data_IF_845553752725
#
_entry.id   IF_845553752725
#
_cell.length_a   1.000
_cell.length_b   1.000
_cell.length_c   1.000
_cell.angle_alpha   90.00
_cell.angle_beta   90.00
_cell.angle_gamma   90.00
#
_symmetry.space_group_name_H-M   'P 1'
#
loop_
_entity.id
_entity.type
_entity.pdbx_description
1 polymer ?
#
# COMPACT_ATOMS: atom_id res chain seq x y z
N UNK A 1 30.60 8.37 40.76
CA UNK A 1 29.96 10.09 39.93
C UNK A 1 30.71 11.04 41.25
N UNK A 2 30.69 12.11 40.40
CA UNK A 2 31.66 13.58 41.42
C UNK A 2 30.33 14.14 42.06
N UNK A 3 29.43 14.06 42.28
CA UNK A 3 28.11 14.54 42.98
C UNK A 3 27.92 13.34 44.19
N UNK A 4 28.00 12.34 44.14
CA UNK A 4 27.27 11.44 44.86
C UNK A 4 28.62 10.45 45.91
N UNK A 5 29.87 11.36 45.95
CA UNK A 5 30.84 11.28 46.54
C UNK A 5 31.44 10.07 46.63
N UNK A 6 31.14 9.14 45.51
CA UNK A 6 31.59 7.39 45.38
C UNK A 6 32.81 8.05 44.49
N UNK A 7 34.05 7.30 44.60
CA UNK A 7 35.00 7.11 44.25
C UNK A 7 35.81 5.36 43.89
N UNK A 8 35.70 5.02 42.79
CA UNK A 8 36.17 3.97 43.10
C UNK A 8 38.00 3.54 43.32
N UNK A 9 38.26 4.67 42.80
CA UNK A 9 40.18 4.59 42.88
C UNK A 9 40.21 5.17 44.48
N UNK A 10 40.04 6.26 45.00
CA UNK A 10 40.27 6.84 45.70
C UNK A 10 39.40 5.92 47.22
N UNK A 11 38.22 5.62 47.42
CA UNK A 11 37.28 4.89 47.97
C UNK A 11 37.13 3.31 47.96
N UNK A 12 37.39 2.65 47.58
CA UNK A 12 36.53 1.43 46.67
C UNK A 12 35.77 0.66 47.64
N UNK A 13 35.73 0.90 48.75
CA UNK A 13 34.59 0.46 50.01
C UNK A 13 32.91 1.00 49.11
N UNK A 14 32.87 2.16 49.08
CA UNK A 14 32.08 3.25 48.91
C UNK A 14 31.87 3.00 47.51
N UNK A 15 32.09 1.49 46.50
CA UNK A 15 31.16 1.11 45.52
C UNK A 15 30.35 -0.27 45.98
N UNK A 16 31.48 -0.85 47.02
CA UNK A 16 30.41 -2.14 47.59
C UNK A 16 29.43 -1.76 48.78
N UNK A 17 29.16 0.05 49.11
CA UNK A 17 27.94 -0.06 50.18
C UNK A 17 26.64 -0.67 49.16
N UNK A 18 25.71 -1.00 50.20
CA UNK A 18 24.16 -0.93 49.58
C UNK A 18 23.35 0.04 49.50
N UNK A 19 23.80 1.29 49.54
CA UNK A 19 23.69 2.76 49.31
C UNK A 19 23.51 2.83 47.50
N UNK A 20 24.62 2.04 47.32
CA UNK A 20 25.19 2.43 45.41
C UNK A 20 24.23 1.42 44.64
N UNK A 21 24.01 0.37 44.74
CA UNK A 21 22.66 -0.24 44.37
C UNK A 21 21.09 0.18 44.54
N UNK A 22 20.93 0.83 46.10
CA UNK A 22 19.30 1.15 46.26
C UNK A 22 19.41 2.69 45.11
N UNK A 23 20.00 3.17 45.51
CA UNK A 23 20.31 4.80 44.51
C UNK A 23 19.97 4.58 42.47
N UNK A 24 21.29 3.57 42.37
CA UNK A 24 20.47 2.94 41.10
C UNK A 24 19.00 1.94 40.61
N UNK A 25 18.22 1.92 41.73
CA UNK A 25 17.24 1.10 41.52
C UNK A 25 16.08 2.22 41.29
N UNK A 26 16.51 3.21 42.61
CA UNK A 26 15.35 4.38 42.25
C UNK A 26 15.47 5.19 41.20
N UNK A 27 16.74 5.96 40.60
CA UNK A 27 17.06 6.28 39.51
C UNK A 27 16.34 5.76 37.84
N UNK A 28 16.40 3.68 38.28
CA UNK A 28 15.65 3.00 37.43
C UNK A 28 14.11 3.46 37.39
N UNK A 29 13.61 3.35 38.14
CA UNK A 29 12.17 3.36 38.90
C UNK A 29 11.80 5.08 38.22
N UNK A 30 12.46 5.93 38.54
CA UNK A 30 12.25 7.36 38.15
C UNK A 30 12.10 7.58 36.43
N UNK A 31 13.25 7.10 35.77
CA UNK A 31 13.43 6.93 34.48
C UNK A 31 11.91 6.34 33.79
N UNK A 32 11.67 4.85 34.08
CA UNK A 32 10.65 4.28 33.91
C UNK A 32 9.41 5.19 34.39
N UNK A 33 9.35 5.61 34.97
CA UNK A 33 8.03 6.57 35.65
C UNK A 33 7.81 7.91 34.52
N UNK A 34 8.54 8.25 34.51
CA UNK A 34 9.33 9.52 33.41
C UNK A 34 8.89 9.10 31.78
N UNK A 35 9.60 8.14 31.34
CA UNK A 35 9.45 7.46 30.49
C UNK A 35 7.59 6.87 30.19
N UNK A 36 6.70 6.61 31.15
CA UNK A 36 5.68 6.67 31.07
C UNK A 36 4.61 7.52 31.07
N UNK A 37 5.06 8.41 31.83
CA UNK A 37 4.42 10.40 32.02
C UNK A 37 4.28 10.85 30.64
N UNK A 38 5.40 10.55 29.67
CA UNK A 38 6.02 10.96 28.31
C UNK A 38 5.03 10.22 27.49
N UNK A 39 5.20 8.89 27.71
CA UNK A 39 3.85 8.28 26.64
C UNK A 39 2.61 8.34 26.85
N UNK A 40 1.84 8.42 28.20
CA UNK A 40 0.70 8.87 28.33
C UNK A 40 0.12 10.51 28.26
N UNK A 41 1.17 11.37 28.02
CA UNK A 41 0.96 12.87 27.79
C UNK A 41 1.25 12.79 26.06
N UNK A 42 1.90 12.01 24.61
CA UNK A 42 2.15 11.75 23.52
C UNK A 42 0.86 11.00 23.59
N UNK A 43 0.50 10.26 24.00
CA UNK A 43 -0.90 9.73 23.41
C UNK A 43 -2.18 10.40 23.73
N UNK A 44 -2.15 11.31 24.72
CA UNK A 44 -3.51 12.25 24.57
C UNK A 44 -3.57 13.26 23.41
N UNK A 45 -2.02 13.73 23.17
CA UNK A 45 -2.34 14.81 22.22
C UNK A 45 -2.31 14.21 20.91
N UNK A 46 -1.69 12.76 20.40
CA UNK A 46 -2.35 12.00 19.49
C UNK A 46 -3.53 11.68 18.92
N UNK A 47 -4.44 11.73 20.40
CA UNK A 47 -5.89 11.18 20.32
C UNK A 47 -6.73 12.60 20.21
N UNK A 48 -6.44 13.93 20.54
CA UNK A 48 -6.58 15.13 20.35
C UNK A 48 -6.31 15.54 18.77
N UNK A 49 -5.91 14.55 18.36
CA UNK A 49 -5.07 14.59 16.59
C UNK A 49 -3.97 16.34 16.80
N UNK A 50 -3.45 16.41 17.44
CA UNK A 50 -2.26 16.96 17.57
C UNK A 50 -0.93 16.39 16.82
N UNK A 51 -0.26 17.04 15.73
CA UNK A 51 0.81 16.08 15.64
C UNK A 51 2.09 16.05 16.25
N UNK A 52 2.45 14.89 17.07
CA UNK A 52 3.83 14.87 17.56
C UNK A 52 5.11 14.28 16.98
N UNK A 53 5.34 14.18 15.65
CA UNK A 53 6.44 14.13 14.72
C UNK A 53 7.43 15.30 14.64
N UNK A 54 8.35 14.48 15.01
CA UNK A 54 9.63 15.75 14.76
C UNK A 54 9.70 16.47 13.54
N UNK A 55 9.65 15.75 12.62
CA UNK A 55 9.35 17.04 11.22
C UNK A 55 8.15 16.39 10.74
N UNK A 56 7.70 17.60 9.87
CA UNK A 56 6.47 17.18 9.15
C UNK A 56 6.68 16.15 7.70
N UNK A 57 5.97 15.82 7.53
CA UNK A 57 5.95 14.94 6.11
C UNK A 57 6.15 15.71 4.91
N UNK A 58 6.53 15.45 4.07
CA UNK A 58 7.07 16.54 2.77
C UNK A 58 5.79 16.68 1.96
N UNK A 59 5.69 17.76 1.52
CA UNK A 59 4.46 18.61 1.39
C UNK A 59 3.73 19.19 2.57
N UNK A 60 4.36 19.11 3.52
CA UNK A 60 3.54 20.14 5.19
C UNK A 60 4.89 20.86 5.66
N UNK A 61 4.62 21.48 6.11
CA UNK A 61 5.11 22.14 7.51
C UNK A 61 4.98 22.31 8.41
N UNK A 62 5.12 22.63 9.47
CA UNK A 62 4.33 22.96 11.07
C UNK A 62 3.90 24.31 10.85
N UNK A 63 3.38 24.40 11.28
CA UNK A 63 2.85 25.85 11.70
C UNK A 63 3.73 26.32 12.85
N UNK A 64 4.42 27.64 12.08
CA UNK A 64 5.06 28.56 12.94
C UNK A 64 4.22 28.65 14.71
N UNK A 65 2.94 29.44 14.17
CA UNK A 65 2.31 29.49 15.70
C UNK A 65 1.87 28.44 16.50
N UNK A 66 1.54 27.21 15.66
CA UNK A 66 1.43 25.67 16.32
C UNK A 66 2.07 24.79 15.78
N UNK A 67 3.04 23.93 16.59
CA UNK A 67 4.04 23.28 15.93
C UNK A 67 3.15 21.76 16.49
N UNK A 68 2.17 21.53 16.87
CA UNK A 68 1.46 20.80 16.60
C UNK A 68 0.54 20.60 14.91
N UNK A 69 0.22 21.54 14.51
CA UNK A 69 -0.77 21.60 13.30
C UNK A 69 0.21 21.76 12.14
N UNK A 70 -0.22 20.93 10.94
CA UNK A 70 0.13 20.92 9.80
C UNK A 70 -0.29 21.95 8.60
N UNK A 71 0.73 22.64 7.93
CA UNK A 71 0.50 23.61 6.83
C UNK A 71 0.57 23.16 5.45
N UNK A 72 0.67 23.44 4.61
CA UNK A 72 0.80 22.94 3.26
C UNK A 72 1.96 23.77 2.68
N UNK A 73 2.81 23.18 2.30
CA UNK A 73 4.52 23.59 1.71
C UNK A 73 4.24 23.50 0.45
N UNK A 74 3.50 24.53 0.07
CA UNK A 74 3.16 24.28 -2.06
C UNK A 74 3.95 23.97 -2.93
N UNK A 75 5.42 23.88 -2.63
CA UNK A 75 6.46 23.94 -3.71
C UNK A 75 6.90 22.26 -3.48
N UNK A 76 6.82 21.46 -2.44
CA UNK A 76 6.19 20.15 -1.90
C UNK A 76 4.97 19.60 -2.42
N UNK A 77 4.29 19.59 -1.60
CA UNK A 77 2.66 19.93 -2.28
C UNK A 77 2.49 19.06 -3.80
N UNK A 78 2.97 20.18 -4.72
CA UNK A 78 3.10 20.09 -6.24
C UNK A 78 3.61 18.98 -6.42
N UNK A 79 4.89 18.82 -5.98
CA UNK A 79 5.81 17.47 -6.21
C UNK A 79 4.73 16.12 -5.63
N UNK A 80 4.32 16.04 -4.35
CA UNK A 80 2.87 15.48 -4.42
C UNK A 80 2.28 15.00 -5.17
N UNK A 81 1.37 15.80 -5.36
CA UNK A 81 0.27 15.95 -6.53
C UNK A 81 1.30 15.33 -7.69
N UNK A 82 1.94 15.88 -8.52
CA UNK A 82 2.91 15.01 -9.25
C UNK A 82 2.91 13.55 -9.30
N UNK A 83 3.67 13.01 -8.07
CA UNK A 83 3.87 11.64 -7.56
C UNK A 83 2.63 10.49 -8.25
N UNK A 84 1.24 11.22 -7.80
CA UNK A 84 -0.41 10.87 -7.69
C UNK A 84 -0.77 10.61 -9.07
N UNK A 85 -0.55 11.63 -9.85
CA UNK A 85 -0.69 11.88 -11.42
C UNK A 85 -0.19 10.41 -12.41
N UNK A 86 1.01 10.97 -11.97
CA UNK A 86 2.01 9.68 -12.15
C UNK A 86 1.50 8.44 -12.17
N UNK A 87 0.89 7.84 -11.11
CA UNK A 87 0.86 6.52 -10.78
C UNK A 87 -0.60 6.76 -11.55
N UNK A 88 -1.48 7.02 -11.19
CA UNK A 88 -2.56 7.18 -11.99
C UNK A 88 -2.77 6.89 -13.37
N UNK A 89 -1.46 7.45 -13.96
CA UNK A 89 -1.37 7.03 -15.52
C UNK A 89 -0.27 5.67 -15.89
N UNK A 90 -0.10 5.46 -14.85
CA UNK A 90 0.32 3.67 -15.00
C UNK A 90 1.50 3.70 -14.40
N UNK A 91 2.55 4.81 -14.26
CA UNK A 91 3.88 4.85 -13.65
C UNK A 91 4.20 4.07 -12.74
N UNK A 92 4.92 3.32 -12.62
CA UNK A 92 5.78 2.68 -11.69
C UNK A 92 6.46 3.68 -10.51
N UNK A 93 6.94 2.83 -9.46
CA UNK A 93 7.46 3.79 -8.15
C UNK A 93 8.50 3.78 -8.93
N UNK A 94 9.54 3.19 -9.95
CA UNK A 94 10.98 3.36 -9.97
C UNK A 94 10.93 4.23 -11.04
N UNK A 95 9.63 4.27 -11.99
CA UNK A 95 10.02 5.47 -13.08
C UNK A 95 9.37 6.21 -12.53
N UNK A 96 8.60 6.44 -12.04
CA UNK A 96 8.79 7.80 -10.83
C UNK A 96 10.35 8.70 -10.40
N UNK A 97 10.38 7.49 -9.58
CA UNK A 97 11.38 8.14 -8.72
C UNK A 97 12.91 9.14 -10.08
N UNK A 98 12.88 8.34 -10.74
CA UNK A 98 13.93 8.13 -12.21
C UNK A 98 13.58 9.30 -12.70
N UNK A 99 12.06 9.49 -13.19
CA UNK A 99 11.29 11.28 -13.56
C UNK A 99 11.92 12.12 -12.97
N UNK A 100 11.34 12.40 -11.37
CA UNK A 100 11.55 13.07 -10.61
C UNK A 100 13.02 13.87 -10.60
N UNK A 101 14.42 12.50 -10.28
CA UNK A 101 15.52 12.58 -10.78
C UNK A 101 16.13 13.22 -11.91
N UNK A 102 15.70 13.20 -13.25
CA UNK A 102 15.70 13.44 -14.33
C UNK A 102 15.59 15.13 -14.26
N UNK A 103 14.53 15.45 -13.57
CA UNK A 103 13.99 16.79 -12.96
C UNK A 103 14.45 17.83 -12.08
N UNK A 104 15.36 17.33 -11.55
CA UNK A 104 16.42 17.80 -10.28
C UNK A 104 15.59 18.06 -9.23
N UNK A 105 14.58 17.23 -9.16
CA UNK A 105 13.74 17.78 -7.97
C UNK A 105 14.44 17.02 -6.58
N UNK A 106 14.30 17.66 -5.03
CA UNK A 106 15.15 16.80 -4.38
C UNK A 106 14.22 16.24 -3.43
N UNK A 107 15.05 15.31 -3.15
CA UNK A 107 14.41 14.74 -2.33
C UNK A 107 13.33 14.75 -0.48
N UNK A 108 12.80 14.36 -0.26
CA UNK A 108 12.33 15.16 1.15
C UNK A 108 13.81 15.35 2.03
N UNK A 109 14.63 14.95 1.93
CA UNK A 109 15.58 14.99 2.79
C UNK A 109 16.33 16.29 2.21
N UNK A 110 16.65 16.08 0.97
CA UNK A 110 16.95 17.49 0.47
C UNK A 110 16.34 18.58 0.57
N UNK A 111 15.17 18.76 0.30
CA UNK A 111 14.16 20.04 -0.08
C UNK A 111 14.25 20.21 1.83
N UNK A 112 14.09 19.82 2.43
CA UNK A 112 14.18 19.92 4.51
C UNK A 112 15.74 20.53 4.59
N UNK A 113 16.95 19.93 4.11
CA UNK A 113 17.98 20.43 4.68
C UNK A 113 18.25 21.79 3.48
N UNK A 114 18.36 21.96 2.36
CA UNK A 114 18.53 22.84 1.44
C UNK A 114 17.27 24.01 1.42
N UNK A 115 16.23 23.90 1.57
CA UNK A 115 14.92 24.47 0.79
C UNK A 115 14.99 25.33 2.31
N UNK A 116 13.95 24.21 3.45
CA UNK A 116 14.00 24.58 4.88
C UNK A 116 14.79 25.03 5.58
N UNK A 117 15.98 25.05 5.58
CA UNK A 117 17.84 24.68 6.12
C UNK A 117 17.53 24.29 7.40
N UNK A 118 17.00 23.47 7.45
CA UNK A 118 16.68 22.57 8.77
C UNK A 118 17.66 21.40 8.72
N UNK A 119 18.17 21.77 10.36
CA UNK A 119 19.29 20.43 10.73
C UNK A 119 18.80 19.14 10.15
N UNK A 120 18.98 18.47 9.40
CA UNK A 120 18.81 17.31 9.40
C UNK A 120 19.97 16.23 9.62
N UNK A 121 19.40 14.66 10.54
CA UNK A 121 20.22 13.69 11.60
C UNK A 121 21.35 13.53 10.90
N UNK A 122 21.22 13.23 9.34
CA UNK A 122 22.67 12.79 8.47
C UNK A 122 22.99 13.54 8.56
N UNK A 123 24.78 13.73 9.36
CA UNK A 123 25.58 14.05 8.90
C UNK A 123 26.45 13.37 8.01
N UNK A 124 26.33 13.19 7.34
CA UNK A 124 27.33 12.07 6.40
C UNK A 124 28.58 12.90 6.07
N UNK A 125 29.66 12.20 6.51
CA UNK A 125 30.98 12.65 6.09
C UNK A 125 31.67 11.96 5.21
N UNK A 126 30.83 12.54 4.02
CA UNK A 126 31.25 11.86 2.61
C UNK A 126 30.45 13.72 2.06
N UNK A 127 31.59 14.25 1.17
CA UNK A 127 30.88 15.25 0.59
C UNK A 127 29.99 14.59 -1.04
N UNK A 128 29.64 13.78 -0.53
CA UNK A 128 28.80 13.86 -1.65
C UNK A 128 27.44 12.90 -1.20
N UNK A 129 26.15 14.14 -0.46
CA UNK A 129 24.89 13.74 -0.39
C UNK A 129 24.34 14.05 -1.21
N UNK A 130 24.04 13.00 -1.92
CA UNK A 130 23.12 12.76 -3.48
C UNK A 130 21.35 13.06 -2.86
N UNK A 131 20.64 13.66 -3.03
CA UNK A 131 19.32 13.98 -2.81
C UNK A 131 18.26 13.81 -3.50
N UNK A 132 18.69 12.00 -4.10
CA UNK A 132 18.33 11.38 -5.07
C UNK A 132 16.59 10.62 -4.49
N UNK A 133 15.86 10.77 -5.40
CA UNK A 133 14.56 9.74 -4.91
C UNK A 133 15.07 8.47 -5.04
N UNK A 134 14.34 7.60 -4.22
CA UNK A 134 14.33 5.99 -4.61
C UNK A 134 12.98 5.58 -4.48
N UNK A 135 12.93 4.40 -4.78
CA UNK A 135 11.27 4.00 -4.86
C UNK A 135 10.59 3.69 -4.01
N UNK A 136 11.66 3.34 -2.98
CA UNK A 136 10.94 3.45 -1.31
C UNK A 136 10.08 4.37 -0.89
N UNK A 137 10.86 5.57 -0.60
CA UNK A 137 10.05 7.00 -0.56
C UNK A 137 8.87 7.33 -1.49
N UNK A 138 9.14 6.98 -2.81
CA UNK A 138 7.38 6.94 -3.65
C UNK A 138 6.53 5.91 -2.76
N UNK A 139 6.86 4.74 -2.26
CA UNK A 139 5.85 3.90 -1.95
C UNK A 139 5.10 4.86 -0.76
N UNK A 140 6.38 4.85 0.03
CA UNK A 140 6.12 5.85 1.93
C UNK A 140 5.04 7.03 1.52
N UNK A 141 5.12 8.09 0.38
CA UNK A 141 4.28 8.76 0.09
C UNK A 141 3.31 8.35 -0.63
N UNK A 142 3.13 7.54 -1.58
CA UNK A 142 1.73 7.28 -1.90
C UNK A 142 1.06 6.37 -0.70
N UNK A 143 1.45 5.52 0.23
CA UNK A 143 0.67 4.88 1.52
C UNK A 143 0.33 5.73 2.48
N UNK A 144 0.86 7.07 2.43
CA UNK A 144 0.57 7.62 3.92
C UNK A 144 -0.76 8.48 3.55
N UNK A 145 -1.57 8.10 4.61
CA UNK A 145 -3.10 8.56 4.30
C UNK A 145 -3.20 10.24 4.84
N UNK A 146 -1.89 10.53 5.65
CA UNK A 146 -1.85 12.27 6.23
C UNK A 146 -2.00 13.02 4.69
N UNK A 147 -1.94 12.64 3.46
CA UNK A 147 -2.22 13.45 2.37
C UNK A 147 -3.46 13.74 1.57
N UNK A 148 -4.63 13.32 2.75
CA UNK A 148 -5.90 13.56 2.56
C UNK A 148 -6.61 14.30 3.93
N UNK A 149 -5.76 14.56 4.62
CA UNK A 149 -5.86 15.42 6.23
C UNK A 149 -6.08 14.35 6.99
N UNK A 150 -6.13 13.36 7.10
CA UNK A 150 -5.85 12.53 8.37
C UNK A 150 -4.69 12.29 8.85
N UNK A 151 -4.32 12.63 10.47
CA UNK A 151 -3.43 12.21 11.18
C UNK A 151 -3.53 10.82 11.46
N UNK A 152 -2.11 10.34 11.01
CA UNK A 152 -2.08 8.80 11.50
C UNK A 152 -1.08 8.67 12.41
N UNK A 153 -0.65 8.38 13.15
CA UNK A 153 0.16 8.23 14.59
C UNK A 153 0.61 6.94 15.22
N UNK A 154 0.92 7.11 15.97
CA UNK A 154 1.23 5.21 16.64
C UNK A 154 1.92 4.03 16.02
N UNK A 155 2.50 4.64 14.54
CA UNK A 155 3.08 3.12 13.95
C UNK A 155 3.99 2.87 14.25
N UNK A 156 4.54 2.67 15.61
CA UNK A 156 5.64 2.42 16.18
C UNK A 156 5.82 2.70 17.86
N UNK A 157 6.62 1.83 18.20
CA UNK A 157 6.70 2.51 19.48
C UNK A 157 7.81 1.60 19.79
N UNK A 158 8.77 2.21 21.10
CA UNK A 158 9.97 1.53 21.88
C UNK A 158 9.46 0.62 22.23
N UNK A 159 10.75 -0.46 22.64
CA UNK A 159 10.47 -1.56 22.95
C UNK A 159 10.50 -1.32 24.95
N UNK A 160 11.19 -0.85 25.46
CA UNK A 160 11.70 0.21 26.42
C UNK A 160 12.60 1.29 26.37
N UNK A 161 12.77 1.84 27.72
CA UNK A 161 13.24 3.86 27.69
C UNK A 161 14.76 3.01 28.04
N UNK A 162 15.31 1.54 28.07
CA UNK A 162 16.39 0.86 27.69
C UNK A 162 16.96 0.34 26.90
N UNK A 163 15.98 0.17 26.15
CA UNK A 163 15.78 -0.63 24.51
C UNK A 163 15.67 0.01 23.67
N UNK A 164 16.35 0.89 22.74
CA UNK A 164 15.94 1.95 21.93
C UNK A 164 15.58 1.53 20.60
N UNK A 165 15.20 0.21 20.80
CA UNK A 165 14.55 -0.26 19.51
C UNK A 165 13.09 -0.13 19.02
N UNK A 166 12.93 -0.07 17.99
CA UNK A 166 11.66 0.73 17.56
C UNK A 166 10.76 -0.61 16.87
N UNK A 167 9.50 -1.06 17.21
CA UNK A 167 8.43 -2.22 17.15
C UNK A 167 7.66 -1.16 16.26
N UNK A 168 6.88 -2.59 15.19
CA UNK A 168 5.77 -1.58 14.12
C UNK A 168 4.80 -2.19 15.49
N UNK A 169 3.67 -1.24 15.74
CA UNK A 169 2.23 -1.49 15.94
C UNK A 169 1.33 -2.22 15.01
N UNK A 170 0.56 -2.91 15.31
CA UNK A 170 -0.77 -3.31 14.66
C UNK A 170 -1.49 -2.33 13.78
N UNK A 171 -2.26 -2.50 12.76
CA UNK A 171 -2.67 -1.26 11.95
C UNK A 171 -4.16 -1.04 12.93
N UNK A 172 -4.68 -1.88 13.69
CA UNK A 172 -5.79 -1.83 14.53
C UNK A 172 -5.39 -0.56 15.97
N UNK A 173 -3.91 -0.93 16.24
CA UNK A 173 -3.85 0.21 17.54
C UNK A 173 -2.94 1.23 16.76
N UNK A 174 -3.34 1.87 15.61
CA UNK A 174 -3.08 3.16 15.17
C UNK A 174 -3.86 4.09 15.63
N UNK A 175 -3.55 5.46 15.89
CA UNK A 175 -4.47 6.68 16.51
C UNK A 175 -4.22 7.21 14.82
N UNK A 176 -5.85 6.95 14.37
CA UNK A 176 -6.27 7.77 13.52
C UNK A 176 -7.67 9.30 13.73
N UNK A 177 -6.97 10.45 13.57
CA UNK A 177 -7.63 11.36 13.42
C UNK A 177 -8.18 12.17 12.21
N UNK A 178 -9.24 12.01 12.01
CA UNK A 178 -9.73 12.39 10.64
C UNK A 178 -10.17 13.92 10.64
N UNK A 179 -9.14 14.79 9.39
CA UNK A 179 -9.78 15.87 8.80
C UNK A 179 -9.10 17.12 9.74
N UNK A 180 -7.79 16.29 10.61
CA UNK A 180 -7.04 17.68 11.22
C UNK A 180 -6.00 18.85 10.47
N UNK A 181 -5.99 18.84 9.82
CA UNK A 181 -5.18 19.90 8.38
C UNK A 181 -5.00 20.13 7.10
N UNK A 182 -5.37 20.47 6.13
CA UNK A 182 -5.58 20.56 4.88
C UNK A 182 -5.12 19.41 4.14
N UNK A 183 -5.72 18.99 3.00
CA UNK A 183 -5.74 17.60 2.46
C UNK A 183 -4.82 18.35 0.74
N UNK A 184 -3.52 17.65 0.68
CA UNK A 184 -2.34 17.53 -0.46
C UNK A 184 -3.55 17.02 -1.58
N UNK A 185 -4.35 15.86 -1.53
CA UNK A 185 -4.73 14.71 -2.24
C UNK A 185 -6.13 14.63 -1.34
N UNK A 186 -6.73 14.49 -2.51
CA UNK A 186 -8.34 14.24 -2.30
C UNK A 186 -8.49 12.66 -2.20
N UNK A 187 -9.77 12.11 -1.51
CA UNK A 187 -9.78 11.29 -0.69
C UNK A 187 -9.60 10.15 -1.83
N UNK A 188 -10.84 10.45 -2.68
CA UNK A 188 -11.22 9.37 -4.46
C UNK A 188 -9.66 9.41 -5.31
N UNK A 189 -9.12 10.19 -5.01
CA UNK A 189 -7.69 10.02 -5.65
C UNK A 189 -6.69 9.26 -4.84
N UNK A 190 -6.66 9.34 -3.61
CA UNK A 190 -6.24 8.05 -3.37
C UNK A 190 -6.48 7.03 -2.66
N UNK A 191 -7.45 6.42 -3.12
CA UNK A 191 -8.22 5.57 -2.50
C UNK A 191 -8.25 4.94 -4.05
N UNK A 192 -8.21 5.71 -5.04
CA UNK A 192 -8.01 5.04 -6.53
C UNK A 192 -6.78 4.47 -6.42
N UNK A 193 -5.90 5.17 -6.10
CA UNK A 193 -4.41 5.25 -6.19
C UNK A 193 -3.99 3.68 -5.01
N UNK A 194 -4.69 3.63 -4.01
CA UNK A 194 -4.63 2.50 -3.05
C UNK A 194 -5.07 1.07 -3.57
N UNK A 195 -6.30 0.94 -4.53
CA UNK A 195 -7.00 0.07 -5.55
C UNK A 195 -5.58 -0.15 -6.41
N UNK A 196 -5.04 0.86 -7.44
CA UNK A 196 -3.89 0.44 -8.54
C UNK A 196 -3.14 0.12 -7.90
N UNK A 197 -2.83 0.15 -6.84
CA UNK A 197 -1.16 -0.44 -5.43
C UNK A 197 -1.39 -1.77 -5.73
N UNK A 198 -2.96 -2.37 -5.04
CA UNK A 198 -2.61 -3.60 -4.39
C UNK A 198 -3.61 -4.52 -5.37
N UNK A 199 -4.25 -4.03 -7.06
CA UNK A 199 -4.35 -4.80 -7.62
C UNK A 199 -3.15 -4.69 -8.49
N UNK A 200 -2.02 -3.93 -8.49
CA UNK A 200 -1.03 -4.36 -9.03
C UNK A 200 0.21 -4.97 -8.18
N UNK A 201 0.21 -6.37 -8.43
CA UNK A 201 0.81 -7.12 -7.57
C UNK A 201 2.35 -7.30 -9.13
N UNK A 202 2.62 -6.42 -9.94
CA UNK A 202 2.90 -6.59 -11.25
C UNK A 202 4.50 -6.03 -11.15
N UNK A 203 5.14 -6.51 -11.81
CA UNK A 203 6.76 -5.74 -12.38
C UNK A 203 6.30 -4.70 -13.26
N UNK A 204 7.10 -3.88 -13.28
CA UNK A 204 7.02 -2.92 -14.65
C UNK A 204 7.80 -3.16 -15.88
N UNK A 205 7.32 -2.48 -16.67
CA UNK A 205 8.65 -2.62 -18.17
C UNK A 205 9.49 -1.46 -17.69
N UNK A 206 10.56 -2.16 -18.28
CA UNK A 206 12.11 -0.94 -18.58
C UNK A 206 11.56 0.27 -18.77
N UNK A 207 10.26 0.84 -19.61
CA UNK A 207 9.84 1.46 -20.24
C UNK A 207 8.76 2.42 -18.87
N UNK A 208 8.92 1.84 -17.44
CA UNK A 208 8.22 2.07 -16.43
C UNK A 208 6.35 1.96 -16.68
N UNK A 209 6.02 1.70 -17.14
CA UNK A 209 4.65 0.94 -17.69
C UNK A 209 4.41 0.12 -17.57
N UNK A 210 2.83 -0.28 -16.71
CA UNK A 210 2.60 -1.49 -16.82
C UNK A 210 2.19 -2.18 -18.19
N UNK A 211 2.08 -3.69 -18.51
CA UNK A 211 1.53 -4.75 -19.00
C UNK A 211 0.07 -4.42 -18.96
N UNK A 212 -0.60 -4.30 -20.39
CA UNK A 212 -1.72 -4.35 -20.58
C UNK A 212 -2.33 -5.78 -19.67
N UNK A 213 -1.33 -6.73 -20.17
CA UNK A 213 -2.19 -8.58 -19.17
C UNK A 213 -1.74 -8.78 -17.97
N UNK A 214 -0.47 -7.74 -17.40
CA UNK A 214 0.14 -7.43 -15.73
C UNK A 214 -1.67 -7.29 -14.94
N UNK A 215 -1.16 -8.93 -14.42
CA UNK A 215 -1.84 -9.03 -12.76
C UNK A 215 -3.11 -9.84 -13.44
N UNK A 216 -3.55 -9.74 -14.79
CA UNK A 216 -4.97 -10.34 -15.45
C UNK A 216 -4.40 -11.84 -15.87
N UNK A 217 -3.51 -12.45 -15.95
CA UNK A 217 -2.88 -13.64 -16.60
C UNK A 217 -2.88 -14.20 -15.34
N UNK A 218 -3.85 -15.18 -14.97
CA UNK A 218 -3.24 -16.49 -14.36
C UNK A 218 -2.52 -17.84 -14.83
N UNK A 219 -1.69 -18.54 -14.19
CA UNK A 219 -1.13 -19.82 -14.71
C UNK A 219 -2.32 -21.24 -14.79
N UNK A 220 -3.03 -21.63 -15.58
CA UNK A 220 -4.05 -22.53 -15.62
C UNK A 220 -3.90 -24.10 -14.89
N UNK A 221 -2.95 -24.42 -14.04
CA UNK A 221 -2.70 -25.15 -13.16
C UNK A 221 -2.00 -24.88 -11.47
N UNK A 222 -1.18 -24.12 -11.56
CA UNK A 222 -1.14 -23.24 -10.20
C UNK A 222 -2.18 -22.06 -9.77
N UNK A 223 -2.86 -21.58 -10.57
CA UNK A 223 -3.53 -20.28 -10.36
C UNK A 223 -2.84 -19.19 -9.81
N UNK A 224 -1.62 -19.29 -10.04
CA UNK A 224 -0.42 -17.62 -9.72
C UNK A 224 -0.22 -16.77 -11.11
N UNK A 225 -0.48 -15.67 -10.88
CA UNK A 225 0.23 -14.60 -11.61
C UNK A 225 0.84 -14.96 -12.75
N UNK A 226 0.84 -15.16 -14.07
CA UNK A 226 2.39 -14.90 -14.91
C UNK A 226 3.13 -13.74 -15.15
N UNK A 227 4.40 -13.61 -15.13
CA UNK A 227 5.21 -12.45 -15.42
C UNK A 227 5.54 -12.56 -16.35
N UNK A 228 5.63 -11.43 -16.77
CA UNK A 228 6.29 -10.76 -17.98
C UNK A 228 7.76 -11.33 -18.18
N UNK A 229 8.61 -12.00 -18.89
CA UNK A 229 9.99 -12.16 -19.32
C UNK A 229 10.57 -12.22 -20.28
N UNK A 230 11.45 -10.99 -20.30
CA UNK A 230 12.26 -10.65 -22.02
C UNK A 230 13.21 -11.26 -21.60
N UNK A 231 13.45 -12.35 -23.30
CA UNK A 231 14.67 -12.87 -23.23
C UNK A 231 16.05 -12.27 -23.11
N UNK A 232 17.00 -13.31 -22.76
CA UNK A 232 18.23 -12.62 -22.93
C UNK A 232 18.59 -11.86 -24.33
N UNK A 233 19.80 -11.36 -24.37
CA UNK A 233 20.62 -11.55 -25.88
C UNK A 233 20.89 -12.85 -26.41
N UNK A 234 20.60 -12.89 -27.74
CA UNK A 234 20.84 -14.36 -28.65
C UNK A 234 22.31 -13.44 -29.60
N UNK A 235 23.29 -14.27 -29.69
CA UNK A 235 24.26 -13.79 -30.17
C UNK A 235 24.70 -11.91 -30.39
N UNK A 236 24.41 -11.89 -29.44
CA UNK A 236 24.48 -10.58 -28.72
C UNK A 236 23.46 -9.21 -29.33
N UNK A 237 22.51 -9.88 -29.98
CA UNK A 237 21.28 -9.38 -30.36
C UNK A 237 20.45 -8.92 -29.23
N UNK A 238 19.47 -8.20 -29.01
CA UNK A 238 18.34 -7.79 -27.72
C UNK A 238 17.54 -8.65 -28.61
N UNK A 239 16.28 -9.01 -28.09
CA UNK A 239 15.39 -10.02 -28.51
C UNK A 239 14.13 -9.25 -28.48
N UNK A 240 13.31 -8.87 -29.77
CA UNK A 240 12.19 -7.94 -29.97
C UNK A 240 11.06 -8.57 -29.47
N UNK A 241 10.91 -9.72 -28.51
CA UNK A 241 9.70 -10.21 -28.29
C UNK A 241 9.88 -10.72 -26.91
N UNK A 242 8.85 -10.67 -26.48
CA UNK A 242 8.58 -11.11 -24.64
C UNK A 242 7.52 -12.44 -24.41
N UNK A 243 7.86 -13.12 -23.40
CA UNK A 243 6.48 -13.66 -23.13
C UNK A 243 6.02 -14.06 -21.54
N UNK A 244 4.79 -14.09 -21.28
CA UNK A 244 4.81 -13.97 -19.89
C UNK A 244 4.84 -15.84 -19.63
N UNK A 245 5.72 -16.28 -18.14
CA UNK A 245 6.07 -17.38 -17.56
C UNK A 245 4.98 -17.36 -16.25
N UNK A 246 5.06 -18.85 -15.55
CA UNK A 246 4.58 -19.19 -14.91
C UNK A 246 5.32 -18.13 -13.24
N UNK A 247 4.67 -17.64 -12.51
CA UNK A 247 5.70 -16.77 -11.34
C UNK A 247 6.32 -17.90 -10.34
N UNK A 248 5.29 -19.10 -10.43
CA UNK A 248 5.66 -20.35 -9.53
C UNK A 248 6.79 -21.22 -10.04
N UNK A 249 6.72 -21.03 -11.15
CA UNK A 249 7.66 -21.87 -12.04
C UNK A 249 9.07 -21.11 -11.99
N UNK A 250 9.11 -19.80 -12.37
CA UNK A 250 10.27 -18.96 -12.16
C UNK A 250 10.46 -19.05 -11.13
N UNK A 251 10.07 -19.39 -9.42
CA UNK A 251 10.77 -18.99 -8.17
C UNK A 251 11.12 -20.32 -7.73
N UNK A 252 10.65 -21.42 -8.08
CA UNK A 252 10.89 -22.77 -7.35
C UNK A 252 11.64 -23.67 -8.07
N UNK A 253 11.99 -23.49 -9.44
CA UNK A 253 12.75 -23.98 -10.47
C UNK A 253 11.71 -25.81 -11.00
N UNK A 254 10.76 -25.39 -11.04
CA UNK A 254 9.58 -26.45 -10.96
C UNK A 254 9.11 -27.27 -10.38
N UNK A 255 9.39 -26.69 -8.76
CA UNK A 255 9.19 -27.59 -7.77
C UNK A 255 7.43 -27.55 -7.26
N UNK A 256 6.79 -26.37 -7.71
CA UNK A 256 5.62 -25.99 -7.16
C UNK A 256 4.54 -26.12 -8.71
N UNK A 257 5.46 -26.29 -10.09
CA UNK A 257 4.31 -25.85 -11.23
C UNK A 257 5.56 -26.23 -12.21
N UNK A 258 4.97 -26.84 -13.55
CA UNK A 258 5.90 -27.02 -14.81
C UNK A 258 5.57 -25.79 -15.33
N UNK A 259 6.65 -25.52 -15.81
CA UNK A 259 7.43 -24.69 -17.31
C UNK A 259 5.54 -24.07 -17.80
N UNK A 260 4.97 -23.42 -17.31
CA UNK A 260 3.98 -22.97 -18.58
C UNK A 260 4.87 -21.21 -18.92
N UNK A 261 4.55 -21.09 -19.97
CA UNK A 261 4.80 -20.11 -21.24
C UNK A 261 4.32 -19.75 -22.29
N UNK A 262 3.24 -18.51 -22.59
CA UNK A 262 2.79 -18.15 -23.74
C UNK A 262 3.63 -16.88 -24.57
N UNK A 263 3.71 -16.74 -25.30
CA UNK A 263 4.62 -15.70 -25.80
C UNK A 263 3.13 -14.21 -26.06
N UNK A 264 3.75 -12.91 -26.07
CA UNK A 264 3.41 -11.68 -25.73
C UNK A 264 1.75 -11.72 -27.14
N UNK A 265 2.12 -11.68 -28.55
CA UNK A 265 1.80 -11.52 -29.32
C UNK A 265 0.54 -12.58 -29.64
N UNK A 266 0.89 -14.12 -29.45
CA UNK A 266 -0.09 -14.99 -29.45
C UNK A 266 -1.44 -14.55 -28.21
N UNK A 267 -0.76 -14.29 -27.08
CA UNK A 267 -1.77 -13.62 -26.18
C UNK A 267 -2.78 -12.89 -26.89
N UNK A 268 -2.10 -11.68 -27.07
CA UNK A 268 -2.83 -10.60 -27.81
C UNK A 268 -4.11 -10.97 -28.63
N UNK A 269 -3.54 -11.64 -29.77
CA UNK A 269 -4.22 -12.25 -30.88
C UNK A 269 -5.46 -13.02 -30.21
N UNK A 270 -5.13 -14.14 -29.31
CA UNK A 270 -6.22 -15.39 -28.69
C UNK A 270 -7.75 -13.83 -28.09
N UNK A 271 -6.89 -13.01 -26.93
CA UNK A 271 -7.61 -12.02 -26.48
C UNK A 271 -8.17 -11.28 -27.25
N UNK A 272 -7.80 -11.05 -27.95
CA UNK A 272 -8.52 -9.61 -29.29
C UNK A 272 -9.45 -10.71 -30.24
N UNK A 273 -9.20 -11.68 -30.27
CA UNK A 273 -10.56 -12.74 -31.08
C UNK A 273 -11.16 -13.10 -30.37
N UNK A 274 -11.02 -13.36 -28.77
CA UNK A 274 -12.28 -13.85 -28.34
C UNK A 274 -13.24 -12.91 -27.49
N UNK A 275 -12.28 -11.42 -27.69
CA UNK A 275 -13.24 -9.93 -27.12
C UNK A 275 -14.33 -9.86 -29.09
N UNK A 276 -13.54 -10.11 -29.94
CA UNK A 276 -14.68 -10.24 -31.40
C UNK A 276 -15.76 -10.65 -31.45
N UNK A 277 -15.30 -12.58 -30.90
CA UNK A 277 -16.13 -13.53 -30.53
C UNK A 277 -17.44 -12.78 -29.77
N UNK A 278 -17.30 -12.28 -28.69
CA UNK A 278 -17.97 -11.90 -27.65
C UNK A 278 -19.03 -10.49 -28.05
N UNK A 279 -18.26 -9.58 -28.89
CA UNK A 279 -18.68 -8.64 -29.49
C UNK A 279 -19.99 -8.98 -30.74
N UNK A 280 -19.59 -10.27 -31.48
CA UNK A 280 -20.16 -10.66 -32.23
C UNK A 280 -21.51 -10.92 -32.03
N UNK A 281 -21.21 -12.32 -30.71
CA UNK A 281 -22.61 -12.92 -30.01
C UNK A 281 -23.68 -12.04 -29.28
N UNK A 282 -22.88 -10.36 -28.75
CA UNK A 282 -23.94 -9.78 -28.05
C UNK A 282 -24.82 -8.92 -29.62
N UNK A 283 -24.31 -8.73 -30.44
CA UNK A 283 -24.48 -8.05 -31.38
C UNK A 283 -25.79 -8.68 -32.27
N UNK A 284 -25.25 -10.17 -32.43
CA UNK A 284 -26.16 -10.89 -32.91
C UNK A 284 -28.01 -11.20 -31.77
N UNK A 285 -27.44 -11.28 -30.60
CA UNK A 285 -28.15 -11.53 -29.59
C UNK A 285 -29.57 -10.25 -29.87
N UNK A 286 -28.69 -8.97 -29.77
CA UNK A 286 -29.22 -7.77 -30.00
C UNK A 286 -29.98 -7.64 -31.15
N UNK A 287 -29.66 -8.22 -32.33
CA UNK A 287 -30.43 -8.62 -33.57
C UNK A 287 -31.47 -9.52 -33.55
N UNK A 288 -31.36 -10.27 -32.52
CA UNK A 288 -32.64 -11.64 -32.67
C UNK A 288 -33.49 -10.71 -31.71
N UNK A 289 -33.28 -10.34 -30.85
CA UNK A 289 -34.18 -9.47 -29.61
C UNK A 289 -35.04 -8.61 -30.41
N UNK A 290 -34.13 -7.75 -31.16
CA UNK A 290 -35.08 -6.63 -32.05
C UNK A 290 -35.73 -7.26 -33.23
N UNK A 291 -35.53 -8.78 -33.79
CA UNK A 291 -36.48 -9.64 -35.13
C UNK A 291 -37.71 -10.41 -33.89
N UNK A 292 -37.89 -10.57 -32.38
CA UNK A 292 -38.20 -10.83 -31.96
C UNK A 292 -39.71 -9.80 -31.21
N UNK A 293 -38.97 -8.56 -30.98
CA UNK A 293 -39.92 -7.63 -30.10
C UNK A 293 -40.44 -6.87 -31.59
N UNK A 294 -40.21 -7.33 -32.99
CA UNK A 294 -40.89 -6.70 -34.56
C UNK A 294 -41.73 -7.50 -34.39
N UNK A 295 -41.65 -8.92 -34.14
CA UNK A 295 -43.10 -9.73 -34.63
C UNK A 295 -43.84 -9.86 -33.63
N UNK A 296 -45.13 -9.66 -34.12
CA UNK A 296 -46.50 -9.59 -32.66
C UNK A 296 -46.37 -11.00 -32.66
N UNK A 297 -45.81 -11.47 -31.73
CA UNK A 297 -45.80 -12.41 -31.11
C UNK A 297 -47.79 -12.67 -30.06
N UNK A 298 -48.22 -13.61 -30.29
CA UNK A 298 -49.26 -13.93 -29.76
C UNK A 298 -49.17 -13.47 -28.59
N UNK A 299 -50.09 -12.40 -27.67
CA UNK A 299 -49.60 -12.30 -26.47
C UNK A 299 -49.79 -13.42 -25.19
N UNK A 300 -50.92 -14.50 -25.64
CA UNK A 300 -50.51 -15.51 -24.88
C UNK A 300 -49.00 -16.41 -24.26
N UNK A 301 -48.83 -16.29 -25.56
CA UNK A 301 -47.02 -16.75 -25.29
C UNK A 301 -46.52 -15.88 -24.65
N UNK A 302 -46.10 -14.82 -24.91
CA UNK A 302 -45.28 -13.92 -24.14
C UNK A 302 -45.86 -13.63 -22.85
N UNK A 303 -47.30 -13.81 -22.53
CA UNK A 303 -47.70 -13.90 -21.09
C UNK A 303 -46.72 -15.36 -19.97
N UNK A 304 -47.04 -16.73 -21.17
CA UNK A 304 -46.59 -17.56 -20.89
C UNK A 304 -44.77 -17.97 -20.29
N UNK A 305 -44.30 -16.97 -21.12
CA UNK A 305 -43.22 -17.26 -21.19
C UNK A 305 -42.68 -16.12 -20.11
N UNK A 306 -43.38 -14.73 -20.01
CA UNK A 306 -43.43 -13.55 -18.42
C UNK A 306 -43.44 -14.82 -16.99
N UNK A 307 -44.62 -15.85 -17.30
CA UNK A 307 -45.02 -16.20 -16.13
C UNK A 307 -43.52 -17.20 -15.47
N UNK A 308 -43.22 -18.07 -16.68
CA UNK A 308 -42.43 -18.82 -16.45
C UNK A 308 -40.81 -18.10 -15.91
N UNK A 309 -40.68 -16.95 -16.43
CA UNK A 309 -39.52 -16.29 -15.92
C UNK A 309 -39.71 -15.54 -14.67
N UNK A 310 -40.92 -15.38 -14.33
CA UNK A 310 -41.07 -15.53 -12.69
C UNK A 310 -40.90 -16.53 -11.71
N UNK A 311 -41.62 -17.08 -12.31
CA UNK A 311 -41.25 -18.78 -11.37
C UNK A 311 -39.63 -19.13 -11.15
N UNK A 312 -38.94 -18.82 -12.30
CA UNK A 312 -37.99 -19.26 -12.18
C UNK A 312 -37.14 -18.01 -11.65
N UNK A 313 -37.08 -16.54 -11.47
CA UNK A 313 -36.81 -15.44 -10.31
C UNK A 313 -37.22 -15.98 -9.20
N UNK A 314 -38.60 -16.21 -8.53
CA UNK A 314 -38.69 -16.95 -7.46
C UNK A 314 -37.97 -18.16 -6.92
N UNK A 315 -37.73 -19.08 -8.00
CA UNK A 315 -36.92 -20.51 -7.12
C UNK A 315 -35.72 -19.89 -7.13
N UNK A 316 -35.01 -19.10 -7.66
CA UNK A 316 -33.48 -18.55 -7.41
C UNK A 316 -33.67 -17.80 -6.60
N UNK A 317 -34.66 -16.94 -6.11
CA UNK A 317 -34.46 -16.36 -4.74
C UNK A 317 -34.77 -17.05 -3.46
N UNK A 318 -35.56 -17.74 -4.00
CA UNK A 318 -35.71 -19.33 -2.55
C UNK A 318 -34.34 -19.82 -2.45
N UNK A 319 -33.71 -20.06 -3.37
CA UNK A 319 -32.50 -21.20 -3.73
C UNK A 319 -31.35 -20.12 -2.70
N UNK A 320 -31.59 -18.71 -3.16
CA UNK A 320 -30.46 -17.62 -2.93
C UNK A 320 -30.41 -17.67 -1.06
N UNK A 321 -31.84 -17.83 -1.13
CA UNK A 321 -32.11 -17.37 0.46
C UNK A 321 -31.62 -18.64 1.42
N UNK A 322 -32.50 -19.79 0.79
CA UNK A 322 -31.36 -20.94 1.52
C UNK A 322 -30.38 -21.00 1.56
N UNK A 323 -29.45 -20.95 0.75
CA UNK A 323 -28.04 -21.01 0.44
C UNK A 323 -27.37 -19.86 1.38
N UNK A 324 -28.20 -18.71 1.59
CA UNK A 324 -27.60 -17.50 2.72
C UNK A 324 -27.88 -18.04 3.96
N UNK A 325 -28.96 -18.84 4.55
CA UNK A 325 -28.76 -19.40 5.49
C UNK A 325 -28.31 -20.89 5.31
N UNK A 326 -28.31 -21.91 4.61
CA UNK A 326 -26.93 -22.58 5.13
C UNK A 326 -25.55 -22.67 5.56
N UNK A 327 -25.12 -20.94 5.00
CA UNK A 327 -23.73 -20.69 5.02
C UNK A 327 -23.99 -20.09 6.16
N UNK A 328 -25.19 -19.27 6.94
CA UNK A 328 -25.02 -18.72 8.23
C UNK A 328 -24.72 -19.82 9.31
N UNK A 329 -25.79 -21.28 8.94
CA UNK A 329 -25.91 -22.36 9.76
C UNK A 329 -24.68 -22.54 9.42
N UNK A 330 -24.11 -23.11 8.50
CA UNK A 330 -21.92 -23.84 8.64
C UNK A 330 -21.32 -22.73 9.42
N UNK A 331 -21.72 -21.85 9.28
CA UNK A 331 -20.64 -20.31 10.40
C UNK A 331 -20.84 -20.34 11.81
N UNK A 332 -22.26 -20.75 11.89
CA UNK A 332 -22.51 -20.86 13.64
C UNK A 332 -22.14 -22.45 14.01
N UNK A 333 -21.74 -23.51 13.37
CA UNK A 333 -20.82 -24.62 13.23
C UNK A 333 -22.69 -25.32 13.26
N UNK A 334 -23.64 -25.12 12.99
CA UNK A 334 -24.98 -25.52 13.27
C UNK A 334 -24.99 -26.90 11.91
N UNK A 335 -24.33 -26.56 10.78
CA UNK A 335 -24.37 -27.71 10.03
C UNK A 335 -22.83 -28.10 9.44
N UNK A 336 -22.92 -29.39 9.05
CA UNK A 336 -21.15 -29.88 8.86
C UNK A 336 -20.90 -29.27 7.35
N UNK A 337 -19.50 -30.04 6.74
CA UNK A 337 -18.98 -29.66 5.28
C UNK A 337 -19.92 -30.73 4.67
N UNK A 338 -20.47 -31.51 5.43
CA UNK A 338 -20.72 -32.55 4.16
C UNK A 338 -22.21 -32.92 4.02
N UNK A 339 -23.00 -31.85 4.91
CA UNK A 339 -24.13 -31.80 4.73
C UNK A 339 -24.96 -30.65 3.73
#
# INVERSE_FOLDING_TARGET
AVNDQIDSIKNPESVNSIIVPFKNLINDEYCRDISNKIKAVLNVKMKKGEYVGSYAPYGYIKDPDDVHHLIIDEEAAKVVRMIYELTLNGYGRTAISKKLNELGILNPTGHRAIDLKMKTPFKNNTDKVTYSWCSTTIRDILRNQMYCGDLVQNKGKLISYKIHKRVLVPQEEWIIVKDTHDAIIDRDTFDKVQKAILDRDTRMNTDGKISIFAGHIKCGDCQRAMSKKIPGKYKGQPRNYYHYMCSAYMRSGGEICTKHSIKNDELEKAVLESIKVQIGLIMDMKRIKGKIDSKTFNDNRRSYLLENINKCEETLNIKRKLRKEAYEDWKLGIITEKE
#
